data_IF_950957226895
#
_entry.id   IF_950957226895
#
_cell.length_a   1.000
_cell.length_b   1.000
_cell.length_c   1.000
_cell.angle_alpha   90.00
_cell.angle_beta   90.00
_cell.angle_gamma   90.00
#
_symmetry.space_group_name_H-M   'P 1'
#
loop_
_entity.id
_entity.type
_entity.pdbx_description
1 polymer ?
#
# COMPACT_ATOMS: atom_id res chain seq x y z
N UNK A 1 -25.28 10.24 7.27
CA UNK A 1 -24.45 10.29 6.14
C UNK A 1 -24.21 11.69 5.45
N UNK A 2 -22.59 11.12 4.88
CA UNK A 2 -22.52 12.60 4.69
C UNK A 2 -22.41 12.97 3.24
N UNK A 3 -22.38 14.51 3.38
CA UNK A 3 -23.33 14.97 1.80
C UNK A 3 -22.25 14.90 0.84
N UNK A 4 -22.31 15.23 -0.19
CA UNK A 4 -21.31 15.16 -1.41
C UNK A 4 -20.79 16.23 -1.54
N UNK A 5 -20.70 17.83 -0.45
CA UNK A 5 -19.65 18.61 -0.28
C UNK A 5 -19.04 18.50 0.22
N UNK A 6 -19.28 17.61 2.07
CA UNK A 6 -18.35 17.04 2.87
C UNK A 6 -17.06 16.24 2.38
N UNK A 7 -17.90 15.00 1.22
CA UNK A 7 -17.15 14.54 0.64
C UNK A 7 -15.89 14.77 -0.38
N UNK A 8 -16.43 16.18 -0.94
CA UNK A 8 -15.29 16.87 -2.25
C UNK A 8 -14.80 17.73 -1.17
N UNK A 9 -14.78 18.57 0.15
CA UNK A 9 -13.94 18.76 1.17
C UNK A 9 -13.06 18.41 1.77
N UNK A 10 -12.99 16.74 1.84
CA UNK A 10 -12.20 15.23 2.43
C UNK A 10 -11.32 15.28 1.11
N UNK A 11 -12.01 15.18 -0.10
CA UNK A 11 -11.15 15.05 -0.98
C UNK A 11 -10.02 16.05 -1.31
N UNK A 12 -10.57 17.26 -1.10
CA UNK A 12 -9.42 18.10 -1.96
C UNK A 12 -8.42 18.53 -0.61
N UNK A 13 -8.86 18.21 0.74
CA UNK A 13 -8.32 17.90 1.74
C UNK A 13 -6.63 17.05 1.98
N UNK A 14 -7.27 15.58 1.42
CA UNK A 14 -6.21 14.30 1.09
C UNK A 14 -5.50 14.67 0.14
N UNK A 15 -6.24 15.52 -1.12
CA UNK A 15 -5.35 15.42 -2.93
C UNK A 15 -4.13 16.86 -2.54
N UNK A 16 -4.23 17.27 -0.73
CA UNK A 16 -2.89 18.47 -0.95
C UNK A 16 -1.86 18.05 0.46
N UNK A 17 -2.28 16.82 0.89
CA UNK A 17 -1.24 16.21 1.47
C UNK A 17 0.02 15.02 0.84
N UNK A 18 1.25 15.58 1.09
CA UNK A 18 2.67 14.91 0.02
C UNK A 18 2.02 13.11 0.35
N UNK A 19 2.24 12.78 -1.20
CA UNK A 19 1.77 11.51 -1.05
C UNK A 19 2.63 10.56 0.22
N UNK A 20 3.90 10.68 0.52
CA UNK A 20 4.30 9.67 1.79
C UNK A 20 2.88 9.68 2.87
N UNK A 21 2.60 11.14 3.08
CA UNK A 21 1.17 11.17 3.99
C UNK A 21 0.28 10.56 4.06
N UNK A 22 -0.39 10.97 2.66
CA UNK A 22 -1.31 10.49 2.06
C UNK A 22 -1.24 8.89 2.23
N UNK A 23 -0.30 8.42 1.62
CA UNK A 23 -0.22 6.62 1.85
C UNK A 23 -0.18 6.47 3.65
N UNK A 24 0.60 7.02 4.33
CA UNK A 24 0.23 6.49 5.68
C UNK A 24 -1.10 6.47 6.31
N UNK A 25 -1.79 7.69 6.01
CA UNK A 25 -3.25 7.59 6.35
C UNK A 25 -4.10 6.53 6.04
N UNK A 26 -4.09 6.24 4.77
CA UNK A 26 -4.49 5.39 4.03
C UNK A 26 -3.95 3.82 4.72
N UNK A 27 -2.86 3.35 5.00
CA UNK A 27 -2.28 2.59 6.05
C UNK A 27 -2.77 2.34 7.01
N UNK A 28 -3.26 3.68 7.84
CA UNK A 28 -4.09 3.54 9.15
C UNK A 28 -5.49 2.94 8.91
N UNK A 29 -6.12 3.43 7.98
CA UNK A 29 -7.62 3.79 7.79
C UNK A 29 -8.11 2.76 6.90
N UNK A 30 -7.84 1.50 5.96
CA UNK A 30 -8.03 0.63 5.20
C UNK A 30 -8.45 -0.71 5.68
N UNK A 31 -7.41 -0.95 6.84
CA UNK A 31 -7.21 -1.93 7.89
C UNK A 31 -8.71 -1.72 8.61
N UNK A 32 -8.89 -0.72 9.36
CA UNK A 32 -9.90 -0.52 9.57
C UNK A 32 -11.65 -0.84 9.70
N UNK A 33 -11.50 -0.78 7.87
CA UNK A 33 -12.73 -1.03 7.01
C UNK A 33 -12.65 -2.34 6.71
N UNK A 34 -11.72 -3.70 6.69
CA UNK A 34 -11.71 -4.61 7.04
C UNK A 34 -12.67 -5.63 7.35
N UNK A 35 -14.06 -6.07 7.04
CA UNK A 35 -14.87 -6.64 7.63
C UNK A 35 -14.84 -8.25 7.32
N UNK A 36 -14.28 -9.27 8.37
CA UNK A 36 -14.41 -10.45 7.70
C UNK A 36 -15.67 -11.05 6.94
N UNK A 37 -15.44 -11.48 5.92
CA UNK A 37 -16.62 -11.97 4.89
C UNK A 37 -16.41 -13.63 4.95
N UNK A 38 -17.23 -13.41 5.86
CA UNK A 38 -17.36 -15.24 5.89
C UNK A 38 -15.99 -16.08 6.36
N UNK A 39 -15.71 -17.23 6.16
CA UNK A 39 -14.23 -17.99 6.46
C UNK A 39 -12.87 -17.01 5.93
N UNK A 40 -13.38 -16.57 4.78
CA UNK A 40 -11.74 -15.81 3.74
C UNK A 40 -12.31 -14.43 4.42
N UNK A 41 -10.63 -14.23 4.85
CA UNK A 41 -10.41 -12.54 5.48
C UNK A 41 -10.04 -12.38 4.26
N UNK A 42 -10.86 -10.52 3.93
CA UNK A 42 -10.20 -9.82 3.60
C UNK A 42 -9.77 -8.77 3.67
N UNK A 43 -8.81 -8.15 3.42
CA UNK A 43 -8.02 -6.77 3.35
C UNK A 43 -8.07 -6.12 2.58
N UNK A 44 -8.23 -4.49 2.56
CA UNK A 44 -8.58 -3.32 2.16
C UNK A 44 -6.55 -3.29 2.09
N UNK A 45 -6.10 -3.07 0.79
CA UNK A 45 -5.04 -2.15 0.66
C UNK A 45 -4.61 -1.89 -0.30
N UNK A 46 -3.77 -1.03 -0.40
CA UNK A 46 -3.41 -0.05 -1.50
C UNK A 46 -2.45 -0.99 -2.57
N UNK A 47 -2.76 -0.94 -3.72
CA UNK A 47 -1.61 -1.37 -5.03
C UNK A 47 -1.21 -0.24 -6.17
N UNK A 48 -0.23 -0.92 -6.19
CA UNK A 48 -0.08 -0.02 -7.97
C UNK A 48 0.14 -1.01 -9.05
N UNK A 49 -0.77 -0.65 -9.56
CA UNK A 49 -0.99 -1.15 -11.14
C UNK A 49 -0.63 -0.76 -12.31
N UNK A 50 -0.34 -1.69 -13.49
CA UNK A 50 0.30 -1.31 -14.45
C UNK A 50 -0.17 -2.04 -15.64
N UNK A 51 -0.36 -1.44 -16.75
CA UNK A 51 -0.62 -1.98 -17.80
C UNK A 51 0.52 -1.68 -19.13
N UNK A 52 0.32 -2.77 -19.76
CA UNK A 52 1.29 -2.75 -20.99
C UNK A 52 0.72 -2.79 -21.95
N UNK A 53 0.41 -1.75 -22.66
CA UNK A 53 -0.44 -1.67 -24.26
C UNK A 53 0.36 -2.45 -24.96
N UNK A 54 -0.97 -3.09 -25.30
CA UNK A 54 -0.57 -3.85 -26.87
C UNK A 54 -0.68 -5.54 -26.25
N UNK A 55 -0.85 -6.14 -25.10
CA UNK A 55 -1.76 -7.16 -24.25
C UNK A 55 -2.76 -6.85 -24.32
N UNK A 56 -3.98 -7.41 -25.14
CA UNK A 56 -5.34 -7.26 -24.45
C UNK A 56 -5.79 -8.49 -23.63
N UNK A 57 -4.73 -9.18 -23.85
CA UNK A 57 -5.38 -10.79 -23.14
C UNK A 57 -4.76 -11.30 -22.20
N UNK A 58 -4.32 -10.59 -21.29
CA UNK A 58 -3.12 -10.80 -19.61
C UNK A 58 -3.74 -9.48 -19.24
N UNK A 59 -5.04 -9.87 -17.66
CA UNK A 59 -5.39 -8.10 -17.12
C UNK A 59 -4.44 -7.97 -16.59
N UNK A 60 -4.75 -7.04 -15.75
CA UNK A 60 -3.62 -6.24 -14.63
C UNK A 60 -2.76 -6.94 -14.08
N UNK A 61 -1.31 -6.70 -14.44
CA UNK A 61 -0.55 -7.61 -13.15
C UNK A 61 -0.30 -6.93 -11.76
N UNK A 62 -0.66 -7.45 -10.73
CA UNK A 62 -0.63 -6.68 -9.48
C UNK A 62 0.54 -7.43 -8.65
N UNK A 63 1.04 -6.29 -8.68
CA UNK A 63 2.29 -6.42 -7.46
C UNK A 63 2.04 -5.73 -6.21
N UNK A 64 2.23 -6.67 -5.36
CA UNK A 64 1.91 -6.37 -3.87
C UNK A 64 2.70 -5.40 -3.16
N UNK A 65 2.48 -4.09 -2.83
CA UNK A 65 3.90 -2.94 -2.69
C UNK A 65 3.83 -3.10 -1.51
N UNK A 66 4.51 -3.83 -0.98
CA UNK A 66 4.97 -2.98 0.79
C UNK A 66 5.21 -1.55 1.17
N UNK A 67 5.31 -1.09 2.19
CA UNK A 67 5.18 0.39 2.66
C UNK A 67 6.69 0.60 3.00
N UNK A 68 7.37 1.81 2.99
CA UNK A 68 8.45 1.42 3.53
C UNK A 68 8.21 2.42 5.14
N UNK A 69 9.19 1.54 5.90
CA UNK A 69 9.42 1.88 7.03
C UNK A 69 9.60 3.32 7.52
N UNK A 70 8.81 4.45 7.05
CA UNK A 70 8.83 5.54 7.24
C UNK A 70 9.60 6.27 8.66
N UNK A 71 8.81 5.66 9.52
CA UNK A 71 9.87 6.14 11.18
C UNK A 71 11.36 5.47 11.15
N UNK A 72 11.78 4.60 10.22
CA UNK A 72 13.62 4.48 9.82
C UNK A 72 14.07 5.28 9.28
N UNK A 73 13.14 5.83 8.25
CA UNK A 73 13.61 6.69 6.77
C UNK A 73 13.38 7.98 6.91
N UNK A 74 13.28 8.67 8.26
CA UNK A 74 13.45 9.76 8.60
C UNK A 74 11.60 10.46 7.89
N UNK A 75 11.15 10.26 7.66
CA UNK A 75 9.60 10.04 6.90
C UNK A 75 9.77 10.11 5.31
N UNK A 76 10.78 9.48 4.71
CA UNK A 76 11.25 9.35 3.46
C UNK A 76 10.74 8.05 2.83
N UNK A 77 11.03 7.84 1.90
CA UNK A 77 10.83 6.41 1.44
C UNK A 77 12.08 5.52 1.26
N UNK A 78 13.26 6.07 1.79
CA UNK A 78 14.70 5.51 1.97
C UNK A 78 15.62 5.32 0.92
N UNK A 79 16.84 5.05 0.61
CA UNK A 79 18.11 5.93 0.16
C UNK A 79 17.90 5.34 -1.53
N UNK A 80 17.14 4.66 -1.37
CA UNK A 80 17.44 4.28 -3.30
C UNK A 80 16.03 4.09 -3.82
N UNK A 81 15.28 5.05 -3.83
CA UNK A 81 13.42 5.53 -4.77
C UNK A 81 13.53 5.18 -5.98
N UNK A 82 14.00 3.46 -6.62
CA UNK A 82 14.28 3.32 -7.45
C UNK A 82 14.49 1.34 -8.19
N UNK A 83 15.43 1.36 -7.08
CA UNK A 83 15.33 -0.60 -7.25
C UNK A 83 14.45 -0.83 -6.38
N UNK A 84 13.20 -1.80 -6.38
CA UNK A 84 12.32 -2.48 -6.47
C UNK A 84 13.22 -3.97 -5.79
N UNK A 85 13.04 -3.66 -3.99
CA UNK A 85 13.41 -5.28 -3.27
C UNK A 85 12.46 -6.20 -3.08
N UNK A 86 12.84 -7.24 -2.96
CA UNK A 86 11.57 -8.28 -3.06
C UNK A 86 11.55 -8.97 -1.71
N UNK A 87 11.03 -9.57 -1.50
CA UNK A 87 10.83 -11.22 -0.49
C UNK A 87 9.20 -10.95 0.22
N UNK A 88 8.95 -11.96 0.81
CA UNK A 88 8.36 -12.88 1.58
C UNK A 88 7.69 -12.17 2.68
N UNK A 89 6.80 -11.87 3.25
CA UNK A 89 6.06 -11.65 4.79
C UNK A 89 6.40 -12.82 5.45
N UNK A 90 6.83 -12.65 6.43
CA UNK A 90 7.22 -13.59 7.55
C UNK A 90 6.00 -14.14 7.82
N UNK A 91 5.06 -13.03 8.36
CA UNK A 91 3.67 -13.36 8.72
C UNK A 91 3.00 -14.39 8.15
N UNK A 92 2.40 -13.62 6.88
CA UNK A 92 1.02 -13.84 6.27
C UNK A 92 1.72 -14.52 5.11
N UNK A 93 3.21 -14.71 4.39
CA UNK A 93 3.27 -15.69 3.57
C UNK A 93 3.59 -14.70 2.25
N UNK A 94 2.75 -13.79 2.23
CA UNK A 94 2.48 -12.93 0.54
C UNK A 94 3.80 -12.14 0.24
N UNK A 95 4.17 -12.85 -0.67
CA UNK A 95 4.90 -12.08 -1.76
C UNK A 95 4.87 -10.65 -1.81
N UNK A 96 6.21 -9.49 -1.51
CA UNK A 96 5.79 -8.38 -1.68
C UNK A 96 7.17 -7.88 -2.30
N UNK A 97 6.93 -6.78 -2.71
CA UNK A 97 7.84 -5.46 -3.14
C UNK A 97 7.97 -4.53 -2.82
N UNK A 98 8.92 -3.47 -2.79
CA UNK A 98 8.91 -2.21 -2.09
C UNK A 98 10.45 -1.79 -2.58
N UNK A 99 10.20 0.01 -2.93
CA UNK A 99 11.43 0.54 -3.10
C UNK A 99 12.49 0.95 -1.82
N UNK A 100 12.25 0.25 -0.46
CA UNK A 100 12.86 0.03 0.51
C UNK A 100 12.87 -1.11 1.11
N UNK A 101 13.89 -1.59 1.77
CA UNK A 101 14.75 -2.94 2.08
C UNK A 101 13.80 -2.86 3.56
N UNK A 102 13.23 -1.88 4.47
CA UNK A 102 12.64 -2.02 5.76
C UNK A 102 11.25 -1.26 4.89
N UNK A 103 9.97 -2.61 4.60
CA UNK A 103 8.73 -1.94 4.75
C UNK A 103 7.80 -2.79 6.00
N UNK A 104 6.50 -2.46 5.66
CA UNK A 104 5.70 -3.15 6.09
C UNK A 104 4.45 -3.76 5.30
N UNK A 105 4.09 -4.99 5.50
CA UNK A 105 3.18 -5.89 4.75
C UNK A 105 1.82 -5.40 4.60
N UNK A 106 1.17 -5.18 3.28
CA UNK A 106 0.53 -4.21 3.24
C UNK A 106 -0.85 -5.25 3.46
N UNK A 107 -0.84 -6.67 3.95
CA UNK A 107 -1.78 -7.15 4.36
C UNK A 107 -2.17 -7.51 5.96
N UNK A 108 -1.30 -7.48 6.55
CA UNK A 108 -0.85 -7.78 7.88
C UNK A 108 0.03 -6.96 9.01
N UNK A 109 0.33 -5.96 8.38
CA UNK A 109 1.12 -5.18 8.84
C UNK A 109 2.50 -5.37 9.20
N UNK A 110 2.78 -6.25 9.48
CA UNK A 110 4.06 -7.56 9.94
C UNK A 110 5.24 -6.59 9.39
N UNK A 111 6.38 -5.64 9.67
CA UNK A 111 7.77 -5.70 9.26
C UNK A 111 8.43 -6.81 8.34
N UNK A 112 8.58 -6.07 7.57
CA UNK A 112 9.67 -6.99 6.44
C UNK A 112 10.76 -6.59 6.27
N UNK A 113 11.40 -7.15 5.72
CA UNK A 113 13.07 -7.24 5.46
C UNK A 113 13.24 -7.65 4.10
N UNK A 114 13.21 -7.02 3.49
CA UNK A 114 13.44 -6.79 1.83
C UNK A 114 14.43 -7.10 0.92
N UNK A 115 14.90 -7.74 0.08
CA UNK A 115 16.45 -7.99 -0.19
C UNK A 115 16.49 -7.58 -1.78
#
# INVERSE_FOLDING_TARGET
>A
MTTDDERAALASGLSRLPLPELVDVLRRVLPAYAKPRGATPNTLCLAEVWWVSGRRDLGPSVDVVAWPDREYYDGGFGPASGNWESGTCPECGLDVVSTAKRAFCPACSTPCWLT
#
